data_IF_074780321390
#
_entry.id   IF_074780321390
#
_cell.length_a   1.000
_cell.length_b   1.000
_cell.length_c   1.000
_cell.angle_alpha   90.00
_cell.angle_beta   90.00
_cell.angle_gamma   90.00
#
_symmetry.space_group_name_H-M   'P 1'
#
loop_
_entity.id
_entity.type
_entity.pdbx_description
1 polymer ?
#
# COMPACT_ATOMS: atom_id res chain seq x y z
N UNK A 1 -8.63 3.76 -7.35
CA UNK A 1 -9.41 5.04 -7.00
C UNK A 1 -9.72 4.94 -5.82
N UNK A 2 -11.35 4.32 -5.99
CA UNK A 2 -11.84 4.23 -4.59
C UNK A 2 -11.45 4.27 -3.35
N UNK A 3 -10.53 3.24 -3.11
CA UNK A 3 -9.51 2.56 -2.28
C UNK A 3 -9.05 3.31 -1.84
N UNK A 4 -8.01 4.31 -2.86
CA UNK A 4 -6.69 5.36 -2.70
C UNK A 4 -7.96 6.64 -1.60
N UNK A 5 -9.06 6.52 -1.80
CA UNK A 5 -9.92 7.46 -1.27
C UNK A 5 -9.77 6.87 0.01
N UNK A 6 -10.70 5.74 0.37
CA UNK A 6 -10.86 5.27 1.92
C UNK A 6 -9.91 5.58 2.57
N UNK A 7 -8.22 4.97 1.77
CA UNK A 7 -7.01 4.73 3.04
C UNK A 7 -6.74 6.18 2.91
N UNK A 8 -6.73 7.26 2.35
CA UNK A 8 -6.26 7.80 2.41
C UNK A 8 -7.50 9.54 3.02
N UNK A 9 -8.58 9.44 3.13
CA UNK A 9 -9.63 10.91 3.44
C UNK A 9 -10.07 9.56 4.11
N UNK A 10 -11.32 9.24 3.63
CA UNK A 10 -12.45 8.94 3.67
C UNK A 10 -12.59 7.57 5.64
N UNK A 11 -11.25 6.98 5.74
CA UNK A 11 -11.31 6.63 6.96
C UNK A 11 -11.29 7.52 7.86
N UNK A 12 -10.69 8.58 7.61
CA UNK A 12 -10.30 9.24 8.44
C UNK A 12 -11.28 10.47 9.12
N UNK A 13 -12.53 10.76 7.91
CA UNK A 13 -13.52 11.48 8.23
C UNK A 13 -14.91 10.72 8.57
N UNK A 14 -14.62 9.35 9.10
CA UNK A 14 -15.53 8.56 10.20
C UNK A 14 -16.14 7.28 8.86
N UNK A 15 -15.58 7.18 7.90
CA UNK A 15 -15.18 5.84 7.40
C UNK A 15 -17.06 5.60 6.23
N UNK A 16 -17.41 7.00 6.13
CA UNK A 16 -18.59 6.16 5.34
C UNK A 16 -18.80 7.81 4.34
N UNK A 17 -19.34 7.65 2.97
CA UNK A 17 -19.45 8.75 2.10
C UNK A 17 -20.55 8.97 1.54
N UNK A 18 -20.86 9.85 1.22
CA UNK A 18 -22.13 10.02 0.23
C UNK A 18 -22.16 9.99 -1.16
N UNK A 19 -22.86 9.23 -1.62
CA UNK A 19 -22.42 8.72 -3.63
C UNK A 19 -22.21 10.04 -4.29
N UNK A 20 -23.02 11.02 -3.46
CA UNK A 20 -23.13 12.51 -4.60
C UNK A 20 -21.52 13.08 -4.06
N UNK A 21 -20.94 12.94 -2.87
CA UNK A 21 -19.95 13.51 -2.55
C UNK A 21 -18.92 12.56 -3.75
N UNK A 22 -18.77 10.96 -3.44
CA UNK A 22 -17.63 10.47 -3.99
C UNK A 22 -17.58 10.30 -5.62
N UNK A 23 -18.88 11.17 -5.83
CA UNK A 23 -19.21 11.64 -8.17
C UNK A 23 -18.01 12.43 -7.80
N UNK A 24 -18.44 13.11 -7.43
CA UNK A 24 -17.74 15.03 -7.27
C UNK A 24 -16.22 15.28 -7.21
N UNK A 25 -15.74 14.13 -6.28
CA UNK A 25 -14.55 13.92 -5.55
C UNK A 25 -13.54 13.25 -7.10
N UNK A 26 -14.52 12.19 -7.51
CA UNK A 26 -13.88 11.41 -8.41
C UNK A 26 -14.08 12.07 -9.42
N UNK A 27 -14.92 13.09 -10.27
CA UNK A 27 -15.15 13.85 -11.39
C UNK A 27 -13.78 15.04 -11.50
N UNK A 28 -13.26 15.11 -10.69
CA UNK A 28 -11.33 15.71 -10.68
C UNK A 28 -10.72 14.82 -11.18
N UNK A 29 -11.05 13.60 -11.68
CA UNK A 29 -10.09 12.42 -12.34
C UNK A 29 -10.85 12.25 -13.58
N UNK A 30 -11.54 12.94 -13.87
CA UNK A 30 -12.65 12.77 -15.54
C UNK A 30 -13.44 11.26 -15.27
N UNK A 31 -13.46 10.92 -14.06
CA UNK A 31 -14.57 9.74 -13.87
C UNK A 31 -16.05 10.01 -13.98
N UNK A 32 -17.07 9.40 -14.98
CA UNK A 32 -17.59 9.62 -14.98
C UNK A 32 -18.83 9.19 -14.00
N UNK A 33 -20.15 9.55 -13.67
CA UNK A 33 -20.87 9.71 -12.63
C UNK A 33 -21.66 8.23 -12.73
N UNK A 34 -21.78 7.66 -14.23
CA UNK A 34 -22.30 6.56 -14.24
C UNK A 34 -20.90 5.03 -14.11
N UNK A 35 -19.80 5.34 -14.29
CA UNK A 35 -18.55 4.93 -13.90
C UNK A 35 -18.64 4.50 -12.41
N UNK A 36 -18.45 5.86 -12.13
CA UNK A 36 -18.48 6.02 -10.32
C UNK A 36 -19.80 4.85 -9.54
N UNK A 37 -21.19 4.67 -10.20
CA UNK A 37 -22.22 4.05 -9.58
C UNK A 37 -22.10 2.64 -9.56
N UNK A 38 -21.69 2.71 -11.07
CA UNK A 38 -21.16 0.77 -11.66
C UNK A 38 -20.16 0.18 -10.74
N UNK A 39 -19.39 1.57 -10.55
CA UNK A 39 -17.90 0.49 -9.66
C UNK A 39 -18.46 0.18 -8.45
N UNK A 40 -19.35 1.20 -7.79
CA UNK A 40 -19.94 1.03 -6.57
C UNK A 40 -20.59 -0.49 -5.95
N UNK A 41 -21.54 -0.11 -6.84
CA UNK A 41 -22.41 -1.45 -7.23
C UNK A 41 -21.95 -2.72 -7.34
N UNK A 42 -20.78 -2.98 -8.10
CA UNK A 42 -19.89 -3.61 -8.46
C UNK A 42 -19.19 -4.13 -6.83
N UNK A 43 -18.42 -3.31 -5.99
CA UNK A 43 -18.38 -3.41 -4.70
C UNK A 43 -18.57 -4.05 -3.82
N UNK A 44 -19.99 -3.48 -3.93
CA UNK A 44 -20.86 -4.09 -2.92
C UNK A 44 -21.40 -5.32 -3.12
N UNK A 45 -22.02 -5.99 -4.05
CA UNK A 45 -21.85 -7.22 -4.91
C UNK A 45 -20.98 -8.07 -4.42
N UNK A 46 -19.64 -7.69 -4.40
CA UNK A 46 -18.20 -8.58 -3.69
C UNK A 46 -18.06 -8.37 -2.12
N UNK A 47 -19.24 -8.11 -1.86
CA UNK A 47 -18.87 -7.22 -0.15
C UNK A 47 -18.03 -6.69 0.31
N UNK A 48 -17.24 -5.87 -0.49
CA UNK A 48 -16.26 -4.77 -0.50
C UNK A 48 -16.45 -3.52 0.22
N UNK A 49 -18.16 -3.55 -0.14
CA UNK A 49 -18.68 -2.16 0.82
C UNK A 49 -20.01 -2.62 0.99
N UNK A 50 -20.45 -1.80 2.09
CA UNK A 50 -21.80 -1.72 2.31
C UNK A 50 -22.61 -0.63 2.36
N UNK A 51 -24.10 -0.40 2.01
CA UNK A 51 -24.55 0.71 1.93
C UNK A 51 -25.76 0.93 2.57
N UNK A 52 -25.72 2.38 3.59
CA UNK A 52 -26.73 2.95 4.63
C UNK A 52 -27.57 3.70 3.57
N UNK A 53 -28.90 3.37 3.40
CA UNK A 53 -29.86 4.10 3.15
C UNK A 53 -30.59 5.33 4.42
N UNK A 54 -30.19 6.85 3.61
CA UNK A 54 -30.90 8.12 4.56
C UNK A 54 -31.83 8.68 3.77
N UNK A 55 -33.13 8.41 3.78
CA UNK A 55 -34.00 9.13 2.90
C UNK A 55 -33.67 8.35 1.72
N UNK A 56 -33.61 9.96 0.82
CA UNK A 56 -33.04 9.94 -0.43
C UNK A 56 -31.49 9.47 -0.91
N UNK A 57 -30.72 9.63 0.00
CA UNK A 57 -29.03 9.35 0.19
C UNK A 57 -28.50 8.05 0.65
N UNK A 58 -27.64 7.61 -0.40
CA UNK A 58 -26.63 6.42 -0.14
C UNK A 58 -25.63 6.68 -0.01
N UNK A 59 -24.97 6.02 1.06
CA UNK A 59 -24.08 6.21 2.27
C UNK A 59 -23.46 4.91 1.81
N UNK A 60 -21.68 4.54 1.71
CA UNK A 60 -21.05 3.55 1.55
C UNK A 60 -19.76 3.86 2.55
N UNK A 61 -19.37 2.90 3.12
CA UNK A 61 -18.58 1.88 4.29
C UNK A 61 -17.92 1.22 3.51
N UNK A 62 -16.46 0.87 3.83
CA UNK A 62 -16.14 -0.41 3.60
C UNK A 62 -16.94 -1.06 4.67
N UNK A 63 -16.90 -2.93 4.38
CA UNK A 63 -17.01 -3.85 5.11
C UNK A 63 -15.97 -3.50 6.09
N UNK A 64 -16.06 -4.70 7.12
CA UNK A 64 -15.24 -4.43 8.70
C UNK A 64 -14.11 -5.20 7.35
N UNK A 65 -14.03 -6.02 7.00
CA UNK A 65 -13.21 -7.07 6.11
C UNK A 65 -11.98 -6.24 5.74
N UNK A 66 -12.90 -5.57 4.47
CA UNK A 66 -12.23 -4.43 3.53
C UNK A 66 -11.45 -3.71 4.06
N UNK A 67 -12.18 -3.10 5.31
CA UNK A 67 -11.20 -2.46 6.38
C UNK A 67 -10.18 -2.09 7.02
N UNK A 68 -9.71 -3.25 7.59
CA UNK A 68 -9.00 -3.79 8.15
C UNK A 68 -7.70 -3.75 6.84
N UNK A 69 -8.44 -4.69 5.36
CA UNK A 69 -7.13 -4.78 4.46
C UNK A 69 -6.52 -2.96 4.25
N UNK A 70 -7.47 -2.41 4.12
CA UNK A 70 -7.06 -0.93 3.47
C UNK A 70 -6.30 -0.61 4.78
N UNK A 71 -6.73 -0.93 6.18
CA UNK A 71 -5.49 0.02 7.49
C UNK A 71 -4.17 -0.47 7.41
N UNK A 72 -4.20 -2.34 6.55
CA UNK A 72 -2.96 -2.85 6.93
C UNK A 72 -2.16 -2.42 5.65
N UNK A 73 -2.62 -1.97 4.57
CA UNK A 73 -2.09 -1.88 3.21
C UNK A 73 -1.60 0.03 3.55
N UNK A 74 -2.74 0.49 4.40
CA UNK A 74 -1.73 1.93 4.55
C UNK A 74 -0.77 2.20 5.38
N UNK A 75 -0.92 1.19 6.51
CA UNK A 75 0.07 1.40 7.47
C UNK A 75 1.57 0.90 6.77
N UNK A 76 1.92 -0.35 5.83
CA UNK A 76 2.81 -0.74 4.89
C UNK A 76 2.99 0.54 3.66
N UNK A 77 2.35 1.30 3.06
CA UNK A 77 2.37 2.07 2.50
C UNK A 77 3.47 3.68 3.02
N UNK A 78 2.91 3.73 4.53
CA UNK A 78 3.11 5.39 5.27
C UNK A 78 4.56 4.75 5.93
N UNK A 79 4.97 3.44 6.54
CA UNK A 79 6.10 3.16 7.22
C UNK A 79 6.94 1.86 6.12
N UNK A 80 6.98 2.25 4.76
CA UNK A 80 7.88 1.28 4.18
C UNK A 80 9.47 2.41 4.22
N UNK A 81 9.99 2.09 3.99
CA UNK A 81 11.65 2.10 4.23
C UNK A 81 11.67 3.23 5.48
N UNK A 82 11.06 2.57 6.33
CA UNK A 82 11.67 2.89 8.20
C UNK A 82 12.97 2.36 8.20
N UNK A 83 13.64 3.01 9.17
CA UNK A 83 15.04 2.64 9.71
C UNK A 83 15.02 0.71 10.25
N UNK A 84 15.67 -0.18 9.60
CA UNK A 84 15.52 -1.57 9.77
C UNK A 84 16.77 -1.43 10.47
N UNK A 85 16.54 -3.06 11.27
CA UNK A 85 18.15 -3.21 12.01
C UNK A 85 19.24 -3.41 10.78
N UNK A 86 20.02 -3.37 11.05
CA UNK A 86 21.39 -3.90 10.06
C UNK A 86 20.89 -5.38 9.87
N UNK A 87 21.67 -6.00 8.76
CA UNK A 87 21.05 -7.32 8.54
C UNK A 87 21.97 -8.16 9.10
N UNK A 88 21.84 -9.66 9.74
CA UNK A 88 22.21 -10.02 11.14
C UNK A 88 23.20 -10.98 9.96
N UNK A 89 23.03 -10.87 8.73
CA UNK A 89 23.91 -11.99 8.19
C UNK A 89 23.19 -14.07 7.53
N UNK A 90 22.00 -13.88 8.38
CA UNK A 90 21.21 -14.90 8.05
C UNK A 90 20.13 -14.33 7.18
N UNK A 91 19.46 -15.57 6.65
CA UNK A 91 18.73 -15.95 5.34
C UNK A 91 17.75 -16.66 6.16
N UNK A 92 16.65 -16.84 6.48
CA UNK A 92 14.96 -16.92 6.98
C UNK A 92 14.56 -17.97 5.54
N UNK A 93 14.66 -19.17 5.55
CA UNK A 93 14.53 -19.95 4.52
C UNK A 93 12.80 -21.17 4.74
N UNK A 94 11.78 -20.87 3.87
CA UNK A 94 11.10 -21.40 3.50
C UNK A 94 10.95 -22.86 2.66
N UNK A 95 10.87 -24.15 2.84
CA UNK A 95 10.52 -24.96 2.45
C UNK A 95 9.29 -25.84 2.40
N UNK A 96 8.74 -26.45 1.60
CA UNK A 96 6.97 -27.50 1.59
C UNK A 96 7.80 -28.12 0.86
N UNK A 97 7.01 -29.43 0.93
CA UNK A 97 6.69 -30.66 0.00
C UNK A 97 5.15 -30.41 0.13
N UNK A 98 4.18 -30.11 -0.89
CA UNK A 98 2.83 -29.81 -0.65
C UNK A 98 2.52 -30.77 -2.03
N UNK A 99 1.49 -31.99 -1.45
CA UNK A 99 0.81 -32.63 -2.56
C UNK A 99 0.09 -32.40 -3.97
N UNK A 100 -0.06 -33.24 -4.48
CA UNK A 100 -0.48 -32.55 -5.75
C UNK A 100 -2.13 -32.00 -5.64
N UNK A 101 -2.88 -32.93 -4.54
CA UNK A 101 -4.59 -32.56 -4.29
C UNK A 101 -4.47 -31.30 -3.71
N UNK A 102 -3.54 -30.62 -3.05
CA UNK A 102 -3.78 -29.48 -2.71
C UNK A 102 -2.31 -28.38 -3.29
N UNK A 103 -3.21 -28.29 -4.41
CA UNK A 103 -2.28 -27.15 -5.70
C UNK A 103 -3.02 -25.76 -5.13
N UNK A 104 -4.03 -25.67 -5.06
CA UNK A 104 -4.19 -23.87 -4.82
C UNK A 104 -4.11 -23.69 -3.44
N UNK A 105 -4.01 -25.09 -2.05
CA UNK A 105 -3.48 -24.42 -1.00
C UNK A 105 -1.63 -23.57 -1.26
N UNK A 106 -0.78 -24.52 -2.38
CA UNK A 106 0.38 -24.19 -2.76
C UNK A 106 0.36 -23.33 -3.12
N UNK A 107 -0.67 -22.84 -4.45
CA UNK A 107 -0.27 -21.42 -5.37
C UNK A 107 -1.10 -19.90 -4.17
N UNK A 108 -1.70 -20.69 -3.43
CA UNK A 108 -2.28 -19.33 -2.43
C UNK A 108 -0.41 -18.91 -1.49
N UNK A 109 0.00 -20.45 -0.63
CA UNK A 109 1.17 -20.06 -0.39
C UNK A 109 1.97 -18.78 -1.05
N UNK A 110 2.69 -19.47 -1.74
CA UNK A 110 3.58 -18.85 -2.74
C UNK A 110 2.99 -17.88 -3.14
N UNK A 111 1.95 -16.70 -3.50
CA UNK A 111 1.63 -16.00 -3.83
C UNK A 111 2.00 -14.51 -2.18
N UNK A 112 1.41 -15.73 -1.19
CA UNK A 112 1.69 -15.14 0.08
C UNK A 112 2.81 -14.64 0.45
N UNK A 113 4.19 -15.99 0.46
CA UNK A 113 5.56 -15.77 0.67
C UNK A 113 6.03 -14.23 -0.35
N UNK A 114 5.45 -14.25 -1.72
CA UNK A 114 6.25 -13.28 -2.52
C UNK A 114 5.83 -11.77 -1.51
N UNK A 115 4.48 -12.09 -1.30
CA UNK A 115 3.79 -10.73 -0.33
C UNK A 115 4.46 -10.36 0.68
N UNK A 116 4.80 -11.03 1.53
CA UNK A 116 5.75 -10.93 2.68
C UNK A 116 7.18 -10.39 2.18
N UNK A 117 7.65 -10.34 0.65
CA UNK A 117 8.82 -10.05 0.30
C UNK A 117 9.96 -10.63 0.18
N UNK A 118 9.31 -12.54 0.45
CA UNK A 118 10.50 -13.78 -0.16
C UNK A 118 10.49 -13.45 -1.22
N UNK A 119 11.80 -13.62 -1.58
CA UNK A 119 12.60 -14.16 -2.68
C UNK A 119 12.54 -15.96 -3.18
N UNK A 120 12.23 -16.07 -4.35
CA UNK A 120 11.72 -17.30 -4.29
C UNK A 120 13.27 -18.06 -4.94
N UNK A 121 13.99 -18.91 -4.58
CA UNK A 121 15.65 -19.33 -4.70
C UNK A 121 15.13 -20.57 -5.73
N UNK A 122 14.33 -21.70 -5.08
CA UNK A 122 14.24 -22.62 -6.52
C UNK A 122 12.63 -22.79 -6.56
N UNK A 123 11.96 -23.77 -7.33
CA UNK A 123 10.93 -23.51 -7.14
C UNK A 123 9.90 -24.18 -5.28
N UNK A 124 10.14 -24.74 -4.64
CA UNK A 124 10.17 -24.84 -3.42
C UNK A 124 10.76 -24.36 -2.20
N UNK A 125 11.67 -23.69 -2.86
CA UNK A 125 12.86 -22.80 -1.23
C UNK A 125 12.43 -21.31 -2.02
N UNK A 126 12.13 -20.63 -0.77
CA UNK A 126 12.06 -19.29 -0.53
C UNK A 126 12.85 -18.61 0.67
N UNK A 127 13.32 -17.78 0.13
CA UNK A 127 14.67 -17.21 1.12
C UNK A 127 13.93 -15.46 1.62
N UNK A 128 14.09 -15.21 2.86
CA UNK A 128 14.04 -13.73 2.86
C UNK A 128 15.14 -13.56 4.29
N UNK A 129 15.81 -12.70 3.94
CA UNK A 129 16.63 -11.49 5.05
C UNK A 129 16.18 -11.28 7.11
N UNK A 130 14.25 -11.20 6.46
CA UNK A 130 13.28 -10.70 7.39
C UNK A 130 13.17 -12.01 8.64
N UNK A 131 13.23 -11.72 9.71
CA UNK A 131 12.62 -12.89 10.43
C UNK A 131 10.98 -11.99 10.67
N UNK A 132 10.52 -13.36 9.47
CA UNK A 132 8.33 -13.32 9.61
C UNK A 132 7.86 -14.90 9.99
N UNK A 133 8.53 -15.32 10.26
CA UNK A 133 7.96 -16.12 11.53
C UNK A 133 7.17 -16.72 12.21
N UNK A 134 6.23 -15.23 12.51
CA UNK A 134 5.02 -15.41 13.01
C UNK A 134 3.95 -15.22 12.10
N UNK A 135 4.35 -14.83 10.53
CA UNK A 135 3.36 -14.19 9.92
C UNK A 135 2.81 -15.99 8.44
N UNK A 136 4.39 -16.52 8.51
CA UNK A 136 4.20 -17.60 7.93
C UNK A 136 3.79 -18.55 8.60
N UNK A 137 3.96 -18.90 10.15
CA UNK A 137 3.18 -20.00 11.04
C UNK A 137 1.90 -19.82 10.75
N UNK A 138 1.34 -18.33 11.02
CA UNK A 138 -0.04 -18.26 10.64
C UNK A 138 -0.69 -18.31 9.58
N UNK A 139 0.09 -18.06 8.39
CA UNK A 139 -0.34 -18.56 6.90
C UNK A 139 -0.37 -20.14 6.59
N UNK A 140 0.77 -20.68 7.08
CA UNK A 140 0.49 -22.00 7.53
C UNK A 140 -0.51 -22.85 8.38
N UNK A 141 -0.85 -21.93 9.29
CA UNK A 141 -2.17 -23.37 9.79
C UNK A 141 -3.13 -22.40 9.28
N UNK A 142 -3.71 -21.80 8.34
CA UNK A 142 -4.75 -20.75 7.88
C UNK A 142 -5.05 -21.79 6.37
N UNK A 143 -3.72 -22.09 5.97
CA UNK A 143 -4.05 -23.21 4.63
C UNK A 143 -4.13 -24.49 5.16
N UNK A 144 -3.63 -25.26 6.47
CA UNK A 144 -3.48 -26.15 6.31
C UNK A 144 -2.81 -27.43 6.13
N UNK A 145 -1.41 -26.62 6.08
CA UNK A 145 0.12 -26.73 5.57
C UNK A 145 1.08 -27.08 6.48
N UNK A 146 0.91 -26.81 7.68
CA UNK A 146 1.88 -26.98 8.64
C UNK A 146 2.63 -28.30 9.13
N UNK A 147 2.66 -29.44 8.48
CA UNK A 147 3.20 -30.53 8.22
C UNK A 147 3.69 -30.68 6.80
N UNK A 148 3.50 -29.25 5.95
CA UNK A 148 4.03 -29.64 4.49
C UNK A 148 5.18 -28.65 4.48
N UNK A 149 5.35 -27.43 5.98
CA UNK A 149 5.96 -26.77 5.25
C UNK A 149 7.66 -26.63 6.78
N UNK A 150 8.40 -26.32 5.99
CA UNK A 150 10.00 -26.42 6.62
C UNK A 150 10.49 -24.68 6.81
N UNK A 151 10.52 -24.39 8.00
CA UNK A 151 10.93 -23.40 8.05
C UNK A 151 12.84 -23.20 9.16
N UNK A 152 13.76 -22.76 7.90
CA UNK A 152 15.11 -22.71 8.44
C UNK A 152 15.62 -21.39 8.79
N UNK A 153 16.40 -21.33 9.63
CA UNK A 153 17.64 -19.73 9.55
C UNK A 153 18.56 -20.26 9.64
N UNK A 154 19.45 -19.94 8.49
CA UNK A 154 21.10 -20.35 7.59
C UNK A 154 21.68 -19.24 7.45
N UNK A 155 23.17 -19.47 7.61
CA UNK A 155 24.02 -18.70 6.72
C UNK A 155 24.22 -19.08 5.47
N UNK A 156 24.58 -18.38 4.24
CA UNK A 156 24.93 -18.95 3.02
C UNK A 156 26.45 -19.45 3.60
N UNK A 157 27.19 -20.19 2.51
CA UNK A 157 28.69 -20.82 2.43
C UNK A 157 28.66 -21.35 1.47
N UNK A 158 27.99 -20.69 0.37
CA UNK A 158 28.09 -21.85 -1.22
C UNK A 158 29.15 -20.81 -2.07
N UNK A 159 29.44 -20.57 -2.86
CA UNK A 159 30.42 -20.14 -4.11
C UNK A 159 29.79 -18.39 -4.19
N UNK A 160 28.59 -18.43 -4.45
CA UNK A 160 28.00 -17.33 -4.63
C UNK A 160 28.07 -16.29 -3.50
N UNK A 161 28.08 -14.68 -3.69
CA UNK A 161 28.00 -14.05 -2.75
C UNK A 161 26.96 -13.91 -2.47
N UNK A 162 26.08 -12.23 -1.42
CA UNK A 162 24.96 -12.20 -1.24
C UNK A 162 23.76 -11.46 -2.78
N UNK A 163 24.96 -10.72 -2.91
CA UNK A 163 24.81 -10.09 -4.32
C UNK A 163 23.85 -10.58 -5.47
N UNK A 164 24.72 -12.01 -5.45
CA UNK A 164 24.03 -12.91 -6.68
C UNK A 164 22.99 -13.53 -6.10
N UNK A 165 22.88 -13.60 -4.91
CA UNK A 165 21.75 -14.59 -4.24
C UNK A 165 20.25 -13.77 -4.37
N UNK A 166 20.75 -12.46 -4.15
CA UNK A 166 19.82 -11.25 -4.62
C UNK A 166 19.46 -11.27 -5.71
N UNK A 167 20.44 -11.00 -6.40
CA UNK A 167 19.56 -10.76 -8.15
C UNK A 167 18.67 -12.20 -8.74
N UNK A 168 18.96 -13.30 -7.89
CA UNK A 168 18.28 -14.41 -8.70
C UNK A 168 17.15 -14.35 -7.82
N UNK A 169 16.91 -13.86 -6.69
CA UNK A 169 15.60 -14.07 -6.07
C UNK A 169 14.50 -12.92 -6.39
N UNK A 170 15.40 -11.64 -6.51
CA UNK A 170 14.14 -10.20 -6.79
C UNK A 170 14.86 -9.36 -8.02
N UNK A 171 14.01 -8.84 -8.92
CA UNK A 171 14.04 -8.17 -10.11
C UNK A 171 14.11 -6.79 -8.95
N UNK A 172 15.60 -6.53 -8.31
CA UNK A 172 15.71 -5.38 -7.93
C UNK A 172 15.82 -4.17 -9.42
N UNK A 173 16.69 -4.51 -10.31
CA UNK A 173 16.42 -3.23 -11.48
C UNK A 173 15.49 -2.87 -12.00
N UNK A 174 14.54 -3.37 -12.05
CA UNK A 174 13.12 -3.29 -12.36
C UNK A 174 11.68 -2.71 -10.89
N UNK A 175 12.56 -2.65 -10.05
CA UNK A 175 11.72 -1.88 -8.76
C UNK A 175 12.30 -0.50 -8.84
N UNK A 176 13.80 -0.47 -8.53
CA UNK A 176 14.91 0.61 -8.98
C UNK A 176 14.54 1.56 -10.31
N UNK A 177 13.82 0.98 -11.00
CA UNK A 177 13.98 2.07 -12.29
C UNK A 177 11.90 3.02 -11.99
N UNK A 178 11.61 1.58 -11.09
CA UNK A 178 10.17 2.44 -11.34
C UNK A 178 10.58 3.64 -10.39
N UNK A 179 11.54 3.97 -9.30
CA UNK A 179 11.47 4.75 -7.94
C UNK A 179 12.00 5.52 -9.13
N UNK A 180 13.24 5.65 -9.86
CA UNK A 180 13.60 6.60 -10.84
C UNK A 180 12.86 7.27 -11.93
N UNK A 181 11.35 6.50 -11.99
CA UNK A 181 10.17 7.05 -13.05
C UNK A 181 9.73 7.85 -11.85
N UNK A 182 9.36 7.35 -10.55
CA UNK A 182 8.55 8.04 -9.71
C UNK A 182 8.95 9.62 -9.40
N UNK A 183 10.61 9.33 -9.04
CA UNK A 183 11.24 10.34 -8.83
C UNK A 183 11.25 11.63 -9.91
N UNK A 184 11.65 11.23 -11.26
CA UNK A 184 11.66 12.03 -12.11
C UNK A 184 10.31 12.16 -12.54
N UNK A 185 8.94 12.13 -12.37
CA UNK A 185 7.87 12.32 -12.38
C UNK A 185 7.48 13.94 -11.27
N UNK A 186 7.75 13.39 -10.16
CA UNK A 186 7.03 14.04 -8.92
C UNK A 186 8.20 15.35 -8.43
N UNK A 187 9.55 14.65 -8.29
CA UNK A 187 10.64 15.87 -8.01
C UNK A 187 10.34 17.16 -8.56
N UNK A 188 10.54 17.73 -9.69
CA UNK A 188 9.91 18.98 -10.65
C UNK A 188 8.52 19.14 -10.33
N UNK A 189 7.18 18.51 -9.91
CA UNK A 189 6.17 19.38 -9.49
C UNK A 189 6.43 20.04 -7.77
N UNK A 190 7.24 18.84 -7.14
CA UNK A 190 7.38 18.76 -5.36
C UNK A 190 7.99 20.48 -5.70
N UNK A 191 8.92 20.62 -6.32
CA UNK A 191 10.18 22.07 -5.95
C UNK A 191 9.32 23.07 -6.67
N UNK A 192 8.48 23.05 -7.81
CA UNK A 192 7.66 24.24 -8.34
C UNK A 192 6.59 24.52 -7.21
N UNK A 193 6.00 23.94 -6.74
CA UNK A 193 4.85 23.97 -5.50
C UNK A 193 5.78 25.10 -4.55
N UNK A 194 7.18 24.21 -4.13
CA UNK A 194 8.01 25.06 -3.29
C UNK A 194 7.91 26.48 -3.80
N UNK A 195 8.35 26.45 -5.05
CA UNK A 195 8.84 28.27 -5.13
C UNK A 195 7.60 28.87 -5.47
N UNK A 196 6.04 28.67 -6.05
CA UNK A 196 5.21 28.80 -5.93
C UNK A 196 4.38 29.72 -4.71
N UNK A 197 4.85 28.67 -3.40
CA UNK A 197 4.63 29.20 -2.28
C UNK A 197 5.34 30.07 -1.64
N UNK A 198 6.76 29.93 -1.76
CA UNK A 198 7.78 31.00 -1.53
C UNK A 198 7.17 32.34 -2.16
N UNK A 199 6.60 32.50 -2.91
CA UNK A 199 6.34 33.79 -3.87
C UNK A 199 5.37 34.06 -3.28
N UNK A 200 4.42 33.41 -2.49
CA UNK A 200 3.33 33.45 -2.13
C UNK A 200 1.77 33.47 -2.88
N UNK A 201 2.39 32.81 -4.35
CA UNK A 201 1.43 32.23 -4.88
C UNK A 201 0.56 30.85 -4.54
N UNK A 202 -0.58 30.71 -4.98
CA UNK A 202 -1.60 29.36 -4.27
C UNK A 202 -1.96 28.97 -5.52
N UNK A 203 -2.35 27.52 -5.59
CA UNK A 203 -2.50 26.53 -6.41
C UNK A 203 -4.18 26.49 -6.05
N UNK A 204 -4.92 26.13 -7.08
CA UNK A 204 -6.38 25.81 -6.39
C UNK A 204 -6.68 25.43 -5.61
N UNK A 205 -7.41 25.14 -4.63
CA UNK A 205 -7.67 24.10 -3.80
C UNK A 205 -7.99 22.28 -4.03
N UNK A 206 -8.64 22.13 -5.71
CA UNK A 206 -8.92 21.29 -5.89
C UNK A 206 -7.76 20.51 -6.70
N UNK A 207 -6.65 21.47 -6.96
CA UNK A 207 -5.40 20.86 -7.61
C UNK A 207 -4.73 20.04 -6.65
N UNK A 208 -4.61 21.02 -5.40
CA UNK A 208 -4.28 20.48 -3.94
C UNK A 208 -4.29 18.78 -3.69
N UNK A 209 -5.67 18.14 -3.95
CA UNK A 209 -6.54 17.34 -3.81
C UNK A 209 -5.69 16.38 -5.05
N UNK A 210 -5.66 16.80 -6.36
CA UNK A 210 -5.50 15.72 -7.56
C UNK A 210 -4.09 15.49 -6.89
N UNK A 211 -3.31 16.44 -7.06
CA UNK A 211 -1.94 16.48 -7.06
C UNK A 211 -1.60 15.11 -6.10
N UNK A 212 -1.96 15.84 -4.45
CA UNK A 212 -2.19 14.22 -3.23
C UNK A 212 -2.41 12.94 -3.59
N UNK A 213 -3.85 13.34 -4.46
CA UNK A 213 -4.78 11.81 -4.51
C UNK A 213 -3.80 10.87 -5.95
N UNK A 214 -2.98 11.67 -6.70
CA UNK A 214 -2.18 10.72 -7.63
C UNK A 214 -0.91 10.63 -7.10
N UNK A 215 -0.28 11.24 -6.59
CA UNK A 215 0.71 10.81 -5.60
C UNK A 215 0.91 9.43 -4.85
N UNK A 216 0.07 9.53 -3.84
CA UNK A 216 -0.50 8.28 -3.22
C UNK A 216 -0.82 7.25 -4.36
N UNK A 217 -1.95 7.58 -4.58
CA UNK A 217 -2.00 6.60 -5.68
C UNK A 217 -1.42 5.46 -6.85
N UNK A 218 0.11 6.52 -6.73
CA UNK A 218 0.91 6.18 -8.02
C UNK A 218 2.36 4.98 -6.71
N UNK A 219 2.46 5.76 -5.55
CA UNK A 219 3.68 5.71 -4.71
C UNK A 219 2.86 4.31 -4.32
N UNK A 220 1.55 3.56 -4.12
CA UNK A 220 0.90 2.73 -3.31
C UNK A 220 0.88 1.54 -3.41
N UNK A 221 1.89 1.56 -5.06
CA UNK A 221 1.96 0.04 -5.86
C UNK A 221 3.62 -0.41 -5.10
N UNK A 222 4.46 0.39 -4.55
CA UNK A 222 5.81 -0.07 -4.27
C UNK A 222 5.67 -0.74 -3.43
N UNK A 223 5.00 -0.56 -1.69
CA UNK A 223 5.61 -1.35 -0.71
C UNK A 223 4.74 -2.70 -1.12
N UNK A 224 4.24 -2.96 -2.48
CA UNK A 224 3.63 -4.47 -2.27
C UNK A 224 4.44 -5.06 -3.39
N UNK A 225 5.73 -4.81 -3.88
CA UNK A 225 6.59 -5.10 -4.83
C UNK A 225 7.93 -4.51 -4.50
N UNK A 226 8.41 -4.08 -3.37
CA UNK A 226 9.46 -3.57 -3.14
C UNK A 226 9.61 -4.87 -1.82
N UNK A 227 10.65 -5.56 -1.60
CA UNK A 227 10.99 -6.63 -0.55
C UNK A 227 11.62 -6.07 0.71
N UNK A 228 11.88 -4.38 0.51
CA UNK A 228 12.43 -4.19 1.59
C UNK A 228 13.41 -4.93 1.90
N UNK A 229 14.79 -5.14 1.43
CA UNK A 229 15.82 -5.76 1.95
C UNK A 229 16.38 -4.78 2.96
N UNK A 230 17.24 -5.28 3.43
CA UNK A 230 18.16 -4.25 4.84
C UNK A 230 19.33 -3.57 3.36
N UNK A 231 19.64 -2.81 3.57
CA UNK A 231 21.00 -1.74 2.89
C UNK A 231 21.98 -2.49 2.68
N UNK A 232 22.46 -3.10 2.65
CA UNK A 232 23.73 -3.99 2.92
C UNK A 232 23.48 -5.12 1.70
N UNK A 233 22.48 -5.62 1.59
CA UNK A 233 21.63 -6.15 0.20
C UNK A 233 20.54 -5.34 -1.13
N UNK A 234 21.18 -4.46 -0.46
CA UNK A 234 20.54 -3.25 -1.61
C UNK A 234 21.87 -3.08 -2.77
N UNK A 235 21.50 -2.38 -4.37
CA UNK A 235 22.31 -1.93 -5.29
C UNK A 235 22.44 -0.36 -4.44
N UNK A 236 24.12 0.15 -4.74
CA UNK A 236 24.32 1.26 -4.07
C UNK A 236 23.63 2.45 -4.69
N UNK A 237 23.24 2.22 -6.26
CA UNK A 237 21.81 3.38 -6.91
C UNK A 237 20.41 3.19 -6.69
N UNK A 238 20.34 2.58 -5.75
CA UNK A 238 19.09 2.41 -4.81
C UNK A 238 18.19 3.18 -4.89
N UNK A 239 16.89 4.04 -5.08
CA UNK A 239 16.44 4.99 -5.14
C UNK A 239 15.26 4.70 -4.87
N UNK A 240 14.95 3.98 -3.70
CA UNK A 240 13.44 3.53 -3.16
C UNK A 240 13.36 4.67 -1.70
N UNK A 241 14.29 4.87 -1.14
CA UNK A 241 14.81 5.64 0.09
C UNK A 241 14.19 6.72 -0.42
N UNK A 242 14.89 7.72 -1.27
CA UNK A 242 14.98 9.07 -1.74
C UNK A 242 13.22 9.39 -2.76
N UNK A 243 13.18 8.12 -3.20
CA UNK A 243 11.45 8.09 -3.74
C UNK A 243 10.76 8.01 -2.16
N UNK A 244 10.73 7.33 -1.26
CA UNK A 244 9.82 7.52 0.12
C UNK A 244 9.82 8.83 0.47
N UNK A 245 11.42 9.29 0.81
CA UNK A 245 11.46 10.77 1.42
C UNK A 245 10.60 12.12 0.43
N UNK A 246 10.51 11.92 -0.85
CA UNK A 246 10.07 12.60 -1.49
C UNK A 246 8.35 12.31 -1.39
N UNK A 247 8.06 10.96 -1.53
CA UNK A 247 6.56 10.93 -1.13
C UNK A 247 6.16 11.96 0.39
N UNK A 248 6.82 11.48 1.32
CA UNK A 248 6.68 11.90 2.25
C UNK A 248 6.83 13.03 2.38
N UNK A 249 7.60 14.53 1.94
CA UNK A 249 8.00 15.36 2.03
C UNK A 249 6.47 15.98 1.09
N UNK A 250 6.29 15.50 -0.13
CA UNK A 250 5.21 15.90 -1.26
C UNK A 250 3.87 16.06 -0.26
N UNK A 251 3.75 14.63 -0.15
CA UNK A 251 2.55 14.48 0.77
C UNK A 251 1.87 15.18 1.58
N UNK A 252 2.91 15.75 2.59
CA UNK A 252 2.54 16.51 3.69
C UNK A 252 2.45 17.94 2.95
N UNK A 253 3.10 18.52 2.30
CA UNK A 253 3.23 20.11 1.66
C UNK A 253 1.49 19.71 1.15
N UNK A 254 1.53 19.29 0.58
CA UNK A 254 -0.22 18.73 0.05
C UNK A 254 -1.43 18.82 0.91
N UNK A 255 -0.85 18.76 2.20
CA UNK A 255 -1.85 17.95 3.07
C UNK A 255 -3.12 18.78 4.03
N UNK A 256 -2.90 19.78 4.20
CA UNK A 256 -3.74 21.00 4.62
C UNK A 256 -4.62 21.72 4.04
N UNK A 257 -4.53 21.96 2.53
CA UNK A 257 -5.33 22.04 1.34
C UNK A 257 -6.03 21.41 0.78
N UNK A 258 -5.67 20.08 0.35
CA UNK A 258 -6.15 18.98 -0.03
C UNK A 258 -7.40 18.53 1.03
N UNK A 259 -6.89 18.52 2.25
CA UNK A 259 -7.97 18.19 3.30
C UNK A 259 -8.68 19.24 3.33
N UNK A 260 -9.11 20.15 3.11
CA UNK A 260 -9.75 21.56 3.47
C UNK A 260 -10.32 21.29 1.74
N UNK A 261 -10.44 20.87 1.11
CA UNK A 261 -11.03 20.66 -0.10
C UNK A 261 -12.26 19.40 -0.08
N UNK A 262 -11.36 18.22 0.06
CA UNK A 262 -12.04 17.26 0.52
C UNK A 262 -12.92 17.45 1.24
N UNK A 263 -12.69 17.94 2.64
CA UNK A 263 -13.79 18.35 3.39
C UNK A 263 -15.09 19.62 3.30
N UNK A 264 -14.55 20.24 2.14
CA UNK A 264 -15.52 20.83 1.64
C UNK A 264 -16.67 20.34 0.58
N UNK A 265 -16.15 18.96 -0.09
CA UNK A 265 -16.80 18.21 -0.69
C UNK A 265 -17.56 17.38 -0.15
N UNK A 266 -17.37 16.90 0.92
CA UNK A 266 -17.56 15.80 1.61
C UNK A 266 -19.14 15.72 2.29
N UNK A 267 -19.46 15.43 2.35
CA UNK A 267 -21.60 15.20 3.14
C UNK A 267 -21.03 13.64 3.98
N UNK A 268 -21.09 14.03 5.31
CA UNK A 268 -21.04 13.23 6.67
C UNK A 268 -22.98 13.28 7.12
N UNK A 269 -23.12 11.50 6.94
CA UNK A 269 -24.52 11.22 7.34
C UNK A 269 -24.77 11.65 8.52
N UNK A 270 -26.16 12.38 9.00
CA UNK A 270 -26.52 12.76 9.96
C UNK A 270 -26.99 12.38 11.15
N UNK A 271 -26.96 10.44 11.07
CA UNK A 271 -27.13 9.68 11.94
C UNK A 271 -26.18 9.00 11.47
N UNK A 272 -24.76 8.63 12.45
CA UNK A 272 -23.74 7.40 12.13
C UNK A 272 -24.76 5.89 13.21
N UNK A 273 -25.32 4.64 12.71
CA UNK A 273 -25.28 3.53 13.53
C UNK A 273 -24.38 2.75 14.03
N UNK A 274 -22.88 3.80 13.75
CA UNK A 274 -21.32 3.18 13.67
C UNK A 274 -20.55 4.15 14.88
N UNK A 275 -20.25 3.19 16.25
CA UNK A 275 -18.79 4.42 16.13
C UNK A 275 -17.78 4.41 15.68
N UNK A 276 -17.69 5.96 15.60
CA UNK A 276 -16.69 6.69 14.76
C UNK A 276 -15.81 6.46 15.78
N UNK A 277 -14.37 5.94 15.36
CA UNK A 277 -13.31 5.43 16.07
C UNK A 277 -12.03 6.94 15.24
N UNK A 278 -12.28 8.03 16.17
CA UNK A 278 -11.07 8.77 16.19
C UNK A 278 -9.85 8.45 15.90
N UNK A 279 -9.76 7.93 14.73
CA UNK A 279 -8.19 8.23 14.50
C UNK A 279 -7.51 9.17 13.84
N UNK A 280 -6.44 9.89 14.72
CA UNK A 280 -5.79 11.13 14.52
C UNK A 280 -4.84 10.80 13.07
N UNK A 281 -5.29 11.72 12.29
CA UNK A 281 -4.30 12.11 11.23
C UNK A 281 -3.12 11.96 11.44
N UNK A 282 -2.34 10.86 11.04
CA UNK A 282 -1.24 10.51 10.74
C UNK A 282 -0.54 11.78 10.73
N UNK A 283 0.64 12.91 11.53
CA UNK A 283 1.27 13.99 11.23
C UNK A 283 2.53 12.56 11.04
N UNK A 284 3.11 12.56 10.04
CA UNK A 284 4.14 11.49 9.83
C UNK A 284 5.49 12.28 10.60
N UNK A 285 5.69 12.16 11.66
CA UNK A 285 6.54 12.21 12.58
C UNK A 285 8.50 11.87 11.86
#
# INVERSE_FOLDING_TARGET
MIYTLYGDYIRHAGGSIWIGSLIRLLGHFGVSQQAVRSTVSRMTRRGLLRVDRMGTRSFYSLTPESAKTIEEAAARIFHSHSPRNAWDGQWRLVTYSIPENAREARDRLRHELGWMGFGMLTSALWISPHDCRPEVDQLATSLGLCDHIELFTARHEGFANAETIVARCWNLPAINARYAAFIEKYKPMYDQHLRLLKRGDDLAPSQYFVHRFNLIHEYRRFPFKDPELPSELLPRDWRGIEAANLFKQYHDLLAEKANAFFFSVFEKPTQSKFPVRKAAMPQLT
#
